data_IF_020209288188
#
_entry.id   IF_020209288188
#
_cell.length_a   1.000
_cell.length_b   1.000
_cell.length_c   1.000
_cell.angle_alpha   90.00
_cell.angle_beta   90.00
_cell.angle_gamma   90.00
#
_symmetry.space_group_name_H-M   'P 1'
#
loop_
_entity.id
_entity.type
_entity.pdbx_description
1 polymer ?
#
# COMPACT_ATOMS: atom_id res chain seq x y z
N UNK A 1 -16.57 17.16 14.37
CA UNK A 1 -15.31 17.02 14.73
C UNK A 1 -14.51 18.64 14.08
N UNK A 2 -15.26 19.02 12.64
CA UNK A 2 -15.04 20.16 12.50
C UNK A 2 -15.11 21.04 13.30
N UNK A 3 -17.01 21.10 13.90
CA UNK A 3 -16.64 22.14 15.07
C UNK A 3 -15.61 22.48 16.40
N UNK A 4 -15.25 21.29 15.91
CA UNK A 4 -14.21 21.37 17.70
C UNK A 4 -12.45 21.60 16.84
N UNK A 5 -12.49 22.32 16.01
CA UNK A 5 -10.93 22.71 15.01
C UNK A 5 -10.29 21.40 14.44
N UNK A 6 -11.03 20.17 14.38
CA UNK A 6 -10.25 19.03 13.51
C UNK A 6 -10.58 19.30 12.11
N UNK A 7 -9.33 18.51 11.28
CA UNK A 7 -8.69 18.33 9.76
C UNK A 7 -9.86 17.40 9.41
N UNK A 8 -10.53 16.93 8.57
CA UNK A 8 -11.45 15.50 8.39
C UNK A 8 -10.59 15.47 6.92
N UNK A 9 -10.77 13.85 6.99
CA UNK A 9 -10.01 13.40 5.38
C UNK A 9 -11.03 12.14 5.61
N UNK A 10 -11.26 11.62 4.92
CA UNK A 10 -12.02 10.01 4.81
C UNK A 10 -11.73 9.68 3.28
N UNK A 11 -10.76 8.17 3.74
CA UNK A 11 -11.46 6.83 2.42
C UNK A 11 -12.29 6.40 2.31
N UNK A 12 -13.11 6.54 1.34
CA UNK A 12 -14.52 6.02 0.97
C UNK A 12 -14.51 4.88 -0.32
N UNK A 13 -14.70 3.79 -0.20
CA UNK A 13 -14.41 2.85 -0.89
C UNK A 13 -16.49 2.30 -1.25
N UNK A 14 -17.02 2.87 -0.59
CA UNK A 14 -18.51 2.65 -0.09
C UNK A 14 -19.23 3.27 -1.61
N UNK A 15 -18.90 4.67 -1.95
CA UNK A 15 -19.47 5.25 -3.03
C UNK A 15 -19.28 4.56 -4.44
N UNK A 16 -20.08 4.53 -5.18
CA UNK A 16 -20.07 3.89 -6.42
C UNK A 16 -18.99 3.92 -7.49
N UNK A 17 -18.63 5.77 -7.17
CA UNK A 17 -17.68 6.41 -7.79
C UNK A 17 -16.11 7.20 -7.28
N UNK A 18 -16.32 6.25 -5.46
CA UNK A 18 -15.49 6.91 -4.61
C UNK A 18 -15.41 8.37 -4.31
N UNK A 19 -16.35 8.76 -4.86
CA UNK A 19 -16.13 11.07 -5.31
C UNK A 19 -16.29 11.56 -3.89
N UNK A 20 -16.88 10.67 -2.75
CA UNK A 20 -16.20 11.33 -1.60
C UNK A 20 -14.84 10.63 -0.87
N UNK A 21 -14.60 10.42 -1.37
CA UNK A 21 -13.08 9.83 -1.11
C UNK A 21 -11.96 10.87 -1.26
N UNK A 22 -11.35 11.40 -0.89
CA UNK A 22 -10.11 11.53 -0.53
C UNK A 22 -9.32 11.31 -1.35
N UNK A 23 -8.18 11.48 -2.12
CA UNK A 23 -6.95 10.77 -3.09
C UNK A 23 -5.64 10.85 -2.01
N UNK A 24 -5.13 9.04 -2.60
CA UNK A 24 -4.23 8.90 -1.80
C UNK A 24 -3.11 8.00 -3.05
N UNK A 25 -1.92 8.67 -2.87
CA UNK A 25 -0.76 8.80 -3.58
C UNK A 25 0.31 8.21 -2.56
N UNK A 26 0.65 6.72 -2.70
CA UNK A 26 1.62 5.75 -2.15
C UNK A 26 2.86 6.74 -2.46
N UNK A 27 3.31 6.97 -3.46
CA UNK A 27 4.84 7.68 -3.59
C UNK A 27 5.37 8.52 -3.22
N UNK A 28 4.01 9.42 -2.35
CA UNK A 28 4.07 10.74 -1.54
C UNK A 28 5.27 10.33 -0.17
N UNK A 29 5.10 8.89 0.23
CA UNK A 29 5.79 8.14 1.42
C UNK A 29 7.05 8.01 0.88
N UNK A 30 7.24 7.73 -0.52
CA UNK A 30 8.35 6.86 -0.46
C UNK A 30 9.71 8.07 -0.82
N UNK A 31 11.05 7.42 0.52
CA UNK A 31 11.97 8.55 0.26
C UNK A 31 13.26 7.60 0.26
N UNK A 32 13.64 6.37 0.23
CA UNK A 32 14.40 5.63 -0.39
C UNK A 32 14.46 4.55 -1.00
N UNK A 33 15.07 3.03 -1.45
CA UNK A 33 14.89 2.38 -2.14
C UNK A 33 14.34 1.15 -1.52
N UNK A 34 14.05 1.20 0.24
CA UNK A 34 13.85 0.53 1.03
C UNK A 34 12.20 0.80 1.26
N UNK A 35 12.18 1.89 1.09
CA UNK A 35 10.41 2.61 1.41
C UNK A 35 10.00 2.04 -0.10
N UNK A 36 10.18 1.69 -1.52
CA UNK A 36 9.91 1.41 -3.11
C UNK A 36 9.97 -0.12 -2.70
N UNK A 37 10.68 -1.18 -2.36
CA UNK A 37 10.63 -2.73 -2.06
C UNK A 37 9.31 -2.62 -0.73
N UNK A 38 9.31 -1.96 0.05
CA UNK A 38 8.05 -1.53 1.04
C UNK A 38 6.76 -2.08 0.41
N UNK A 39 7.27 -0.89 -0.40
CA UNK A 39 5.38 -0.18 -1.41
C UNK A 39 5.33 -1.36 -1.93
N UNK A 40 6.20 -2.03 -2.57
CA UNK A 40 5.90 -3.30 -3.93
C UNK A 40 4.99 -4.44 -3.19
N UNK A 41 5.88 -4.43 -2.10
CA UNK A 41 5.39 -5.65 -1.52
C UNK A 41 4.38 -5.70 -0.29
N UNK A 42 3.88 -4.37 0.27
CA UNK A 42 2.99 -3.93 0.60
C UNK A 42 1.81 -4.10 -0.63
N UNK A 43 1.81 -3.73 -2.04
CA UNK A 43 0.85 -4.22 -2.92
C UNK A 43 0.35 -5.31 -3.32
N UNK A 44 1.51 -6.20 -3.11
CA UNK A 44 1.40 -7.39 -3.67
C UNK A 44 0.48 -8.30 -2.61
N UNK A 45 0.86 -7.99 -1.32
CA UNK A 45 0.11 -8.90 -0.50
C UNK A 45 -0.98 -8.44 -0.15
N UNK A 46 -1.20 -6.87 -0.54
CA UNK A 46 -2.75 -6.46 -0.43
C UNK A 46 -3.30 -7.17 -1.61
N UNK A 47 -3.33 -7.17 -2.31
CA UNK A 47 -3.36 -7.54 -3.73
C UNK A 47 -3.48 -9.49 -3.94
N UNK A 48 -3.12 -9.85 -2.99
CA UNK A 48 -2.90 -11.28 -2.70
C UNK A 48 -4.37 -11.78 -1.61
N UNK A 49 -5.36 -12.50 -2.03
CA UNK A 49 -6.44 -13.24 -0.98
C UNK A 49 -5.70 -14.37 -0.18
N UNK A 50 -5.76 -13.64 1.04
CA UNK A 50 -5.44 -14.74 2.51
C UNK A 50 -5.28 -16.03 2.37
N UNK A 51 -6.78 -16.39 1.98
CA UNK A 51 -6.55 -17.81 1.50
C UNK A 51 -5.69 -18.50 0.61
N UNK A 52 -5.48 -17.85 -0.44
CA UNK A 52 -4.72 -18.55 -1.48
C UNK A 52 -3.25 -19.16 -0.79
N UNK A 53 -3.22 -20.45 -1.63
CA UNK A 53 -1.92 -21.03 -1.72
C UNK A 53 -0.08 -20.25 -1.58
N UNK A 54 0.06 -19.72 -0.75
CA UNK A 54 1.24 -18.78 -1.32
C UNK A 54 2.01 -19.57 -3.40
N UNK A 55 1.84 -18.55 -3.66
CA UNK A 55 2.15 -19.05 -5.42
C UNK A 55 3.78 -19.30 -4.88
N UNK A 56 4.41 -20.06 -5.73
CA UNK A 56 5.82 -20.86 -5.89
C UNK A 56 6.81 -19.16 -5.85
N UNK A 57 8.08 -19.38 -4.83
CA UNK A 57 8.77 -18.73 -4.54
C UNK A 57 9.30 -17.52 -6.10
N UNK A 58 9.49 -18.98 -7.34
CA UNK A 58 9.66 -17.97 -8.57
C UNK A 58 9.23 -17.31 -9.12
N UNK A 59 7.73 -17.31 -9.27
CA UNK A 59 6.65 -16.86 -9.75
C UNK A 59 6.23 -15.42 -9.11
N UNK A 60 6.55 -15.19 -7.88
CA UNK A 60 6.60 -14.12 -6.82
C UNK A 60 7.69 -13.34 -6.98
N UNK A 61 9.25 -13.56 -7.11
CA UNK A 61 9.96 -13.13 -7.14
C UNK A 61 10.16 -12.12 -8.90
N UNK A 62 9.66 -13.11 -9.53
CA UNK A 62 9.37 -12.51 -11.09
C UNK A 62 8.30 -11.46 -11.36
N UNK A 63 7.24 -11.41 -10.53
CA UNK A 63 6.26 -10.15 -10.07
C UNK A 63 7.05 -9.56 -9.74
N UNK A 64 7.93 -9.72 -8.80
CA UNK A 64 8.17 -8.18 -7.83
C UNK A 64 9.47 -8.45 -8.53
N UNK A 65 10.34 -8.36 -9.26
CA UNK A 65 10.79 -7.79 -10.39
C UNK A 65 10.24 -7.07 -11.74
N UNK A 66 9.29 -7.38 -12.25
CA UNK A 66 8.10 -6.35 -12.90
C UNK A 66 7.79 -5.38 -12.44
N UNK A 67 7.12 -5.88 -11.37
CA UNK A 67 6.91 -4.51 -10.54
C UNK A 67 7.98 -3.59 -10.17
N UNK A 68 8.37 -3.62 -9.45
CA UNK A 68 10.01 -2.93 -9.04
C UNK A 68 10.24 -1.88 -10.51
N UNK A 69 10.60 -2.72 -11.76
CA UNK A 69 10.94 -2.08 -12.68
C UNK A 69 9.86 -0.85 -13.36
N UNK A 70 8.71 -1.21 -13.36
CA UNK A 70 7.53 -0.25 -13.45
C UNK A 70 7.99 0.87 -12.16
N UNK A 71 7.19 0.49 -11.37
CA UNK A 71 7.76 1.51 -9.93
C UNK A 71 8.61 2.41 -9.68
N UNK A 72 9.88 2.02 -10.33
CA UNK A 72 11.31 2.50 -10.26
C UNK A 72 11.24 3.61 -11.20
N UNK A 73 10.38 3.16 -12.29
CA UNK A 73 10.65 4.23 -13.42
C UNK A 73 9.33 5.45 -13.03
N UNK A 74 8.56 4.99 -12.86
CA UNK A 74 7.37 6.27 -12.01
C UNK A 74 8.33 6.86 -11.26
N UNK A 75 8.83 6.45 -10.52
CA UNK A 75 9.53 7.40 -9.04
C UNK A 75 10.20 8.03 -9.52
N UNK A 76 11.48 7.78 -10.20
CA UNK A 76 12.33 8.07 -10.40
C UNK A 76 12.74 8.82 -12.08
N UNK A 77 11.62 8.70 -12.80
CA UNK A 77 11.67 9.37 -13.93
C UNK A 77 11.04 10.13 -14.65
N UNK A 78 9.44 10.26 -13.53
CA UNK A 78 8.24 10.91 -14.08
C UNK A 78 8.02 11.74 -13.47
N UNK A 79 7.51 13.23 -13.49
CA UNK A 79 7.28 14.42 -12.84
C UNK A 79 6.13 13.79 -11.51
N UNK A 80 5.23 13.18 -11.89
CA UNK A 80 4.12 13.37 -11.04
C UNK A 80 4.45 11.78 -10.91
N UNK A 81 4.97 10.94 -9.83
CA UNK A 81 4.59 9.51 -9.76
C UNK A 81 3.66 9.63 -9.05
N UNK A 82 2.66 8.47 -9.66
CA UNK A 82 1.07 8.29 -9.27
C UNK A 82 1.10 6.49 -9.88
N UNK A 83 0.07 5.82 -9.20
CA UNK A 83 0.11 4.47 -9.29
C UNK A 83 -0.55 4.26 -10.50
N UNK A 84 -1.43 5.28 -10.84
CA UNK A 84 -1.87 5.01 -12.12
C UNK A 84 -1.24 4.86 -13.51
N UNK A 85 0.21 5.71 -13.24
CA UNK A 85 1.33 5.50 -13.94
C UNK A 85 2.39 3.82 -14.26
N UNK A 86 1.62 3.33 -12.93
CA UNK A 86 2.81 1.99 -13.16
C UNK A 86 1.47 1.53 -14.21
N UNK A 87 0.26 0.92 -14.47
CA UNK A 87 -0.52 0.48 -15.10
C UNK A 87 -0.49 0.94 -16.47
N UNK A 88 -0.37 2.72 -16.69
CA UNK A 88 0.69 2.79 -18.04
C UNK A 88 1.49 2.05 -18.41
N UNK A 89 2.42 2.18 -17.73
CA UNK A 89 3.81 1.48 -18.14
C UNK A 89 3.16 -0.56 -18.64
N UNK A 90 2.27 -1.24 -17.40
CA UNK A 90 2.32 -2.09 -17.89
C UNK A 90 1.14 -2.34 -19.03
N UNK A 91 0.52 -1.36 -19.41
CA UNK A 91 -0.25 -1.26 -20.58
C UNK A 91 0.55 -1.17 -21.94
N UNK A 92 2.09 0.01 -22.09
CA UNK A 92 2.86 -0.12 -23.05
C UNK A 92 3.86 -1.19 -23.25
N UNK A 93 4.25 -2.17 -22.10
CA UNK A 93 4.31 -3.56 -22.36
C UNK A 93 3.96 -4.66 -23.41
N UNK A 94 2.14 -4.58 -23.10
CA UNK A 94 1.18 -5.21 -24.19
C UNK A 94 1.53 -4.56 -25.85
N UNK A 95 2.41 -3.75 -26.02
CA UNK A 95 1.96 -2.48 -27.12
C UNK A 95 3.69 -3.12 -28.28
N UNK A 96 3.16 -4.29 -28.70
CA UNK A 96 4.02 -4.37 -29.78
C UNK A 96 4.68 -2.83 -31.02
N UNK A 97 6.14 -2.79 -30.98
CA UNK A 97 5.86 -1.82 -31.71
C UNK A 97 6.93 -2.31 -33.26
N UNK A 98 7.80 -3.43 -33.00
CA UNK A 98 8.33 -4.21 -34.39
C UNK A 98 8.03 -5.60 -34.29
N UNK A 99 7.26 -6.30 -35.67
CA UNK A 99 6.89 -7.43 -35.09
C UNK A 99 7.52 -8.24 -35.23
N UNK A 100 8.85 -7.86 -35.78
CA UNK A 100 10.16 -8.61 -36.22
C UNK A 100 10.87 -9.19 -35.17
N UNK A 101 10.78 -8.28 -34.12
CA UNK A 101 11.83 -8.41 -32.78
C UNK A 101 10.84 -8.40 -32.22
N UNK A 102 9.87 -7.92 -31.44
CA UNK A 102 9.06 -8.55 -30.56
C UNK A 102 9.09 -7.40 -29.48
N UNK A 103 9.97 -5.78 -30.20
CA UNK A 103 10.47 -4.74 -29.02
C UNK A 103 8.40 -4.37 -28.71
N UNK A 104 8.66 -3.87 -27.27
CA UNK A 104 7.42 -3.80 -26.86
C UNK A 104 7.71 -1.81 -26.38
N UNK A 105 6.74 -1.40 -26.51
CA UNK A 105 6.81 -0.11 -25.70
C UNK A 105 7.20 0.27 -24.79
N UNK A 106 6.99 -0.55 -23.88
CA UNK A 106 8.13 -0.31 -22.47
C UNK A 106 9.17 -0.71 -22.68
N UNK A 107 9.84 -1.67 -23.56
CA UNK A 107 11.15 -2.17 -23.97
C UNK A 107 12.03 -0.77 -24.59
N UNK A 108 11.27 -0.22 -25.46
CA UNK A 108 12.11 1.10 -26.48
C UNK A 108 11.58 2.22 -25.38
N UNK A 109 11.40 2.22 -24.27
CA UNK A 109 11.31 3.27 -23.02
C UNK A 109 12.61 2.71 -22.00
N UNK A 110 12.81 1.81 -21.82
CA UNK A 110 13.75 1.55 -20.62
C UNK A 110 15.07 1.41 -21.50
N UNK A 111 15.36 0.86 -23.04
CA UNK A 111 15.86 1.22 -23.29
C UNK A 111 16.97 2.69 -23.92
N UNK A 112 16.02 3.43 -23.85
CA UNK A 112 16.10 5.19 -23.95
C UNK A 112 17.03 5.29 -22.94
N UNK A 113 16.19 5.16 -21.66
CA UNK A 113 16.63 5.64 -19.85
C UNK A 113 17.96 4.87 -19.69
N UNK A 114 18.00 3.50 -20.61
CA UNK A 114 19.81 3.12 -19.85
C UNK A 114 20.70 4.04 -20.93
N UNK A 115 20.41 4.54 -21.86
CA UNK A 115 21.01 5.37 -22.85
C UNK A 115 20.99 6.88 -22.21
N UNK A 116 19.99 7.61 -21.53
CA UNK A 116 19.95 8.84 -21.18
C UNK A 116 20.44 9.05 -19.48
N UNK A 117 20.25 8.27 -18.93
CA UNK A 117 20.74 7.82 -17.66
C UNK A 117 21.74 8.07 -17.21
N UNK A 118 22.47 8.52 -16.17
CA UNK A 118 24.02 8.44 -15.74
C UNK A 118 24.19 7.10 -15.38
N UNK A 119 23.01 6.78 -14.69
CA UNK A 119 22.87 4.98 -13.86
C UNK A 119 22.98 3.97 -15.07
N UNK A 120 22.76 4.26 -16.44
CA UNK A 120 23.13 3.03 -17.76
C UNK A 120 21.82 2.26 -17.19
N UNK A 121 22.44 1.02 -17.40
CA UNK A 121 22.03 -0.18 -17.26
C UNK A 121 22.00 -0.44 -15.83
N UNK A 122 22.90 0.19 -14.80
CA UNK A 122 22.38 0.17 -13.51
C UNK A 122 21.21 0.86 -12.99
N UNK A 123 20.41 1.64 -13.49
CA UNK A 123 19.03 2.24 -13.47
C UNK A 123 18.16 1.19 -12.76
N UNK A 124 17.67 1.39 -11.74
CA UNK A 124 17.19 0.23 -11.04
C UNK A 124 16.13 -0.15 -11.38
N UNK A 125 15.09 0.66 -12.70
CA UNK A 125 14.36 0.53 -13.38
C UNK A 125 14.23 -1.07 -14.25
N UNK A 126 16.15 -0.22 -15.25
CA UNK A 126 16.17 -1.09 -16.42
C UNK A 126 16.76 -2.26 -15.91
N UNK A 127 17.44 -2.23 -14.77
CA UNK A 127 18.00 -3.84 -14.25
C UNK A 127 17.02 -4.40 -13.79
N UNK A 128 16.09 -3.73 -13.43
CA UNK A 128 15.02 -5.09 -12.58
C UNK A 128 14.21 -5.62 -14.18
N UNK A 129 13.97 -4.59 -15.05
CA UNK A 129 13.39 -4.88 -16.20
C UNK A 129 14.16 -6.14 -17.08
N UNK A 130 15.40 -5.49 -17.39
CA UNK A 130 16.16 -6.75 -17.95
C UNK A 130 16.59 -7.95 -17.57
N UNK A 131 16.32 -7.97 -16.08
CA UNK A 131 16.88 -9.40 -15.44
C UNK A 131 15.83 -10.11 -15.65
N UNK A 132 14.55 -9.68 -15.77
CA UNK A 132 12.94 -10.39 -16.09
C UNK A 132 12.83 -10.76 -17.16
N UNK A 133 13.79 -9.58 -18.63
CA UNK A 133 13.49 -10.41 -19.70
C UNK A 133 14.38 -11.51 -20.12
N UNK A 134 15.57 -11.34 -19.70
CA UNK A 134 16.93 -12.75 -19.29
C UNK A 134 16.23 -13.70 -19.82
N UNK A 135 14.81 -13.90 -18.55
CA UNK A 135 14.11 -15.37 -18.46
C UNK A 135 13.18 -15.95 -19.56
N UNK A 136 13.54 -17.05 -19.96
CA UNK A 136 12.43 -17.65 -21.03
C UNK A 136 11.35 -16.66 -21.19
N UNK A 137 10.88 -16.45 -22.74
CA UNK A 137 9.83 -15.85 -23.32
C UNK A 137 8.80 -16.26 -22.81
N UNK A 138 8.28 -17.63 -22.75
CA UNK A 138 6.87 -17.74 -22.30
C UNK A 138 6.69 -17.61 -20.38
N UNK A 139 7.61 -17.57 -20.04
CA UNK A 139 7.81 -17.72 -18.10
C UNK A 139 7.23 -16.43 -18.50
N UNK A 140 7.99 -14.77 -18.95
CA UNK A 140 8.24 -13.89 -18.87
C UNK A 140 7.19 -13.52 -19.22
N UNK A 141 5.93 -13.31 -20.20
CA UNK A 141 4.85 -13.60 -20.53
C UNK A 141 3.89 -13.65 -19.45
N UNK A 142 4.20 -14.97 -19.06
CA UNK A 142 3.37 -15.28 -17.88
C UNK A 142 3.16 -14.37 -16.48
N UNK A 143 4.17 -14.68 -16.27
CA UNK A 143 4.31 -12.91 -15.19
C UNK A 143 3.67 -11.94 -15.63
N UNK A 144 4.09 -11.11 -16.79
CA UNK A 144 3.05 -9.63 -16.87
C UNK A 144 1.99 -9.96 -17.09
N UNK A 145 1.49 -11.40 -17.78
CA UNK A 145 0.03 -11.62 -17.65
C UNK A 145 -0.63 -11.64 -15.62
N UNK A 146 0.05 -12.21 -15.06
CA UNK A 146 -0.40 -12.43 -13.19
C UNK A 146 -0.10 -10.83 -13.46
N UNK A 147 0.93 -9.91 -13.11
CA UNK A 147 0.99 -8.40 -12.90
C UNK A 147 -0.28 -7.66 -13.07
N UNK A 148 -0.27 -7.75 -14.49
CA UNK A 148 -1.97 -7.17 -15.55
C UNK A 148 -3.18 -7.55 -14.40
N UNK A 149 -2.96 -8.84 -14.14
CA UNK A 149 -4.47 -9.69 -13.44
C UNK A 149 -4.52 -9.35 -11.95
N UNK A 150 -3.58 -8.84 -11.05
CA UNK A 150 -3.26 -7.83 -10.08
C UNK A 150 -3.97 -6.57 -10.26
N UNK A 151 -3.50 -5.98 -11.25
CA UNK A 151 -3.85 -4.65 -11.50
C UNK A 151 -5.05 -3.93 -12.01
N UNK A 152 -5.95 -5.52 -12.21
CA UNK A 152 -7.09 -4.72 -12.86
C UNK A 152 -8.11 -3.56 -12.26
N UNK A 153 -7.48 -3.86 -10.87
CA UNK A 153 -8.66 -2.50 -10.45
C UNK A 153 -8.11 -1.26 -11.05
N UNK A 154 -7.25 -0.90 -11.61
CA UNK A 154 -6.65 0.07 -11.77
C UNK A 154 -7.46 0.50 -13.56
N UNK A 155 -8.54 -0.47 -13.97
CA UNK A 155 -9.34 -0.52 -15.21
C UNK A 155 -10.73 0.65 -14.68
N UNK A 156 -10.78 0.40 -12.98
CA UNK A 156 -12.03 1.47 -12.82
C UNK A 156 -11.45 2.69 -12.60
N UNK A 157 -12.38 3.55 -12.93
CA UNK A 157 -12.13 5.14 -13.40
C UNK A 157 -12.22 5.67 -11.86
N UNK A 158 -13.41 5.05 -10.86
CA UNK A 158 -13.24 5.46 -9.27
C UNK A 158 -11.63 5.31 -8.57
N UNK A 159 -10.99 3.82 -8.98
CA UNK A 159 -9.83 3.84 -8.63
C UNK A 159 -8.86 4.33 -8.83
N UNK A 160 -8.58 4.58 -10.29
CA UNK A 160 -7.86 5.68 -10.99
C UNK A 160 -7.58 7.28 -10.06
N UNK A 161 -9.18 7.51 -10.16
CA UNK A 161 -9.01 9.21 -9.11
C UNK A 161 -8.43 8.73 -8.01
N UNK A 162 -9.06 7.90 -7.27
CA UNK A 162 -7.82 7.68 -5.97
C UNK A 162 -7.18 8.03 -6.14
N UNK A 163 -5.91 7.24 -7.12
CA UNK A 163 -4.43 7.02 -6.80
C UNK A 163 -3.84 8.43 -7.20
N UNK A 164 -4.59 9.37 -7.72
CA UNK A 164 -4.08 10.38 -8.88
C UNK A 164 -3.36 11.66 -7.95
N UNK A 165 -3.69 11.89 -6.70
CA UNK A 165 -3.05 12.84 -5.98
C UNK A 165 -3.25 12.25 -4.51
N UNK A 166 -1.96 13.04 -3.52
CA UNK A 166 -1.96 12.78 -2.41
C UNK A 166 -2.70 14.01 -1.69
N UNK A 167 -4.01 13.39 -1.35
CA UNK A 167 -4.80 14.38 -0.36
C UNK A 167 -4.61 13.54 0.99
N UNK A 168 -4.75 12.67 1.17
CA UNK A 168 -4.24 11.54 2.88
C UNK A 168 -3.67 12.60 3.74
N UNK A 169 -2.13 12.73 3.47
CA UNK A 169 -1.15 13.69 4.15
C UNK A 169 -1.32 12.66 5.31
N UNK A 170 -0.74 11.91 5.14
CA UNK A 170 -0.54 10.60 6.55
C UNK A 170 0.27 11.39 7.51
N UNK A 171 1.01 11.96 7.18
CA UNK A 171 1.61 12.59 8.75
C UNK A 171 0.94 13.33 9.35
N UNK A 172 0.08 14.54 8.98
CA UNK A 172 -0.83 14.68 9.90
C UNK A 172 -1.23 14.79 10.70
N UNK A 173 -1.89 13.40 10.88
CA UNK A 173 -2.32 12.49 11.95
C UNK A 173 -1.51 12.67 13.11
N UNK A 174 -0.05 12.50 12.97
CA UNK A 174 0.31 12.61 14.47
C UNK A 174 1.36 13.82 14.75
N UNK A 175 1.84 14.56 13.35
CA UNK A 175 2.32 15.83 13.31
C UNK A 175 1.38 17.04 13.22
N UNK A 176 0.07 17.22 13.44
CA UNK A 176 -0.91 18.41 13.10
C UNK A 176 -0.95 19.19 11.93
N UNK A 177 -1.75 19.52 11.73
CA UNK A 177 -1.54 20.54 9.70
C UNK A 177 -0.21 21.18 9.78
N UNK A 178 0.18 20.71 8.29
CA UNK A 178 1.77 21.42 8.62
C UNK A 178 2.35 21.34 9.27
N UNK A 179 2.68 20.51 9.74
CA UNK A 179 3.51 19.37 11.04
C UNK A 179 3.52 21.20 12.17
N UNK A 180 2.20 21.81 12.98
CA UNK A 180 2.01 22.44 13.46
C UNK A 180 2.53 21.97 14.83
N UNK A 181 2.07 20.20 14.67
CA UNK A 181 1.93 19.61 16.29
C UNK A 181 0.65 20.00 17.29
N UNK A 182 -0.21 20.39 16.58
CA UNK A 182 -1.35 21.46 17.57
C UNK A 182 -2.83 20.77 17.11
N UNK A 183 -2.95 21.44 15.22
CA UNK A 183 -3.99 21.16 14.55
C UNK A 183 -4.66 19.70 14.54
N UNK A 184 -5.62 18.50 14.87
CA UNK A 184 -5.48 17.51 15.44
C UNK A 184 -6.18 16.90 13.87
N UNK A 185 -5.99 16.33 13.37
CA UNK A 185 -6.42 15.25 11.89
C UNK A 185 -7.25 14.55 12.58
N UNK A 186 -9.09 14.14 11.61
CA UNK A 186 -9.45 12.76 12.04
C UNK A 186 -9.36 12.22 10.48
N UNK A 187 -9.38 11.30 9.96
CA UNK A 187 -9.61 10.13 8.77
C UNK A 187 -10.47 9.13 9.34
N UNK A 188 -11.03 9.47 8.48
CA UNK A 188 -12.57 8.02 8.39
C UNK A 188 -12.32 7.19 7.36
N UNK A 189 -12.56 6.13 7.49
CA UNK A 189 -12.13 4.62 6.55
C UNK A 189 -13.38 3.92 6.52
N UNK A 190 -14.00 4.26 4.89
CA UNK A 190 -15.26 3.71 4.63
C UNK A 190 -15.15 2.27 4.26
N UNK A 191 -16.17 1.54 4.61
CA UNK A 191 -15.52 0.24 3.82
C UNK A 191 -16.84 -0.67 3.74
N UNK A 192 -17.27 -1.28 2.92
CA UNK A 192 -18.57 -2.28 2.40
C UNK A 192 -18.14 -3.44 3.49
N UNK A 193 -19.64 -3.20 4.20
CA UNK A 193 -19.42 -5.10 5.03
C UNK A 193 -19.77 -6.50 4.51
N UNK A 194 -20.09 -5.82 2.59
CA UNK A 194 -20.88 -6.68 1.99
C UNK A 194 -20.01 -7.34 0.94
N UNK A 195 -19.30 -6.34 0.17
CA UNK A 195 -18.13 -6.33 -0.56
C UNK A 195 -16.71 -5.74 -0.59
N UNK A 196 -16.20 -7.21 -0.40
CA UNK A 196 -14.48 -7.00 -0.42
C UNK A 196 -13.61 -6.84 -1.60
N UNK A 197 -14.62 -6.35 -2.53
CA UNK A 197 -13.59 -6.46 -4.04
C UNK A 197 -12.52 -4.66 -3.36
N UNK A 198 -12.74 -4.12 -2.64
CA UNK A 198 -11.33 -3.26 -2.64
C UNK A 198 -10.74 -2.81 -0.75
N UNK A 199 -11.40 -3.99 -0.32
CA UNK A 199 -10.47 -4.17 1.21
C UNK A 199 -9.03 -3.95 1.15
N UNK A 200 -8.43 -4.18 -0.41
CA UNK A 200 -7.09 -4.01 -0.68
C UNK A 200 -6.30 -3.17 -0.42
N UNK A 201 -6.99 -1.30 -1.16
CA UNK A 201 -6.86 0.07 -0.80
C UNK A 201 -7.27 0.30 0.88
N UNK A 202 -7.36 -0.42 1.48
CA UNK A 202 -8.05 -0.15 3.10
C UNK A 202 -6.29 -0.58 3.76
N UNK A 203 -5.90 -1.79 3.34
CA UNK A 203 -5.17 -2.71 3.94
C UNK A 203 -3.86 -1.73 3.65
N UNK A 204 -3.65 -1.29 2.31
CA UNK A 204 -2.66 -0.53 1.42
C UNK A 204 -2.35 0.87 2.38
N UNK A 205 -3.38 1.43 2.89
CA UNK A 205 -3.63 2.50 3.57
C UNK A 205 -2.86 2.02 4.72
N UNK A 206 -3.21 0.80 5.58
CA UNK A 206 -3.12 0.99 7.03
C UNK A 206 -1.53 0.82 7.17
N UNK A 207 -1.08 -0.14 6.06
CA UNK A 207 0.35 -0.45 6.19
C UNK A 207 1.27 1.18 5.93
N UNK A 208 0.70 1.60 5.10
CA UNK A 208 1.61 3.04 4.99
C UNK A 208 0.91 4.10 6.23
N UNK A 209 0.23 4.06 6.88
CA UNK A 209 -0.39 4.96 7.97
C UNK A 209 0.39 4.63 8.54
N UNK A 210 0.68 2.98 9.36
CA UNK A 210 1.10 2.43 10.15
C UNK A 210 3.05 2.80 10.31
N UNK A 211 3.32 2.58 9.04
CA UNK A 211 4.85 3.58 8.73
C UNK A 211 5.20 4.47 8.89
N UNK A 212 4.16 5.47 7.84
CA UNK A 212 4.64 6.72 8.26
C UNK A 212 4.60 7.38 9.91
N UNK A 213 3.36 7.14 10.86
CA UNK A 213 3.25 7.49 11.81
C UNK A 213 4.81 6.87 12.71
N UNK A 214 4.96 5.31 12.49
CA UNK A 214 5.88 4.92 13.27
C UNK A 214 7.64 5.89 12.87
N UNK A 215 8.22 6.18 12.06
CA UNK A 215 8.60 6.95 11.42
C UNK A 215 8.55 8.66 11.64
N UNK A 216 7.53 9.25 11.97
CA UNK A 216 7.11 10.59 12.59
C UNK A 216 7.55 10.51 14.06
N UNK A 217 7.27 9.39 14.71
CA UNK A 217 7.42 8.80 16.13
C UNK A 217 9.32 9.24 16.24
N UNK A 218 9.87 8.16 15.42
CA UNK A 218 11.11 8.32 15.90
C UNK A 218 11.66 9.40 15.58
N UNK A 219 11.24 10.25 14.52
CA UNK A 219 11.91 11.49 14.47
C UNK A 219 11.88 12.82 15.02
N UNK A 220 11.07 12.57 16.35
CA UNK A 220 9.99 12.98 17.59
C UNK A 220 10.64 12.64 18.80
N UNK A 221 11.61 12.37 18.65
CA UNK A 221 12.33 11.22 20.50
C UNK A 221 11.40 10.22 20.60
N UNK A 222 11.10 9.87 19.92
CA UNK A 222 10.74 8.13 19.93
C UNK A 222 8.74 8.21 20.10
N UNK A 223 7.99 9.82 20.05
CA UNK A 223 6.84 9.19 20.40
C UNK A 223 6.59 10.41 19.06
N UNK A 224 4.90 10.49 18.89
CA UNK A 224 4.23 11.31 18.11
C UNK A 224 3.73 12.51 19.17
N UNK A 225 4.36 13.97 18.45
CA UNK A 225 4.05 15.29 19.41
C UNK A 225 2.19 14.79 19.54
N UNK A 226 0.81 14.68 18.70
CA UNK A 226 -0.42 14.88 18.43
C UNK A 226 -0.22 13.12 18.99
N UNK A 227 -0.94 12.85 19.94
CA UNK A 227 -1.45 11.23 20.03
C UNK A 227 -2.35 10.90 19.21
N UNK A 228 -2.31 9.52 18.53
CA UNK A 228 -2.86 8.75 17.03
C UNK A 228 -3.86 7.89 17.93
N UNK A 229 -5.38 7.76 17.70
CA UNK A 229 -6.31 6.98 18.26
C UNK A 229 -6.25 5.94 16.75
N UNK A 230 -6.44 4.56 16.99
CA UNK A 230 -6.74 4.05 15.81
C UNK A 230 -8.51 3.38 16.27
N UNK A 231 -9.15 3.67 15.78
CA UNK A 231 -10.67 2.56 16.03
C UNK A 231 -10.77 1.86 14.78
N UNK A 232 -11.09 0.60 15.67
CA UNK A 232 -11.07 -0.58 14.28
C UNK A 232 -12.35 -1.21 15.08
N UNK A 233 -13.06 -1.02 14.40
CA UNK A 233 -14.84 -1.45 14.80
C UNK A 233 -15.24 -2.43 13.85
N UNK A 234 -14.33 -3.36 12.84
CA UNK A 234 -14.82 -4.49 12.34
C UNK A 234 -13.24 -5.30 12.20
N UNK A 235 -12.62 -5.07 13.60
CA UNK A 235 -11.38 -5.59 13.60
C UNK A 235 -11.09 -7.25 12.86
N UNK A 236 -12.35 -8.23 13.67
CA UNK A 236 -12.26 -9.32 13.31
C UNK A 236 -12.49 -9.88 11.65
N UNK A 237 -13.42 -8.65 11.33
CA UNK A 237 -14.15 -9.13 9.93
C UNK A 237 -13.34 -7.88 8.67
N UNK A 238 -12.94 -7.37 8.71
CA UNK A 238 -12.71 -5.48 8.08
C UNK A 238 -10.91 -6.18 8.19
N UNK A 239 -10.76 -5.08 6.84
CA UNK A 239 -8.78 -5.00 6.67
C UNK A 239 -8.40 -4.77 8.22
N UNK A 240 -6.91 -5.47 8.40
CA UNK A 240 -5.90 -5.32 9.27
C UNK A 240 -5.01 -4.97 8.19
N UNK A 241 -4.04 -4.41 9.41
CA UNK A 241 -1.95 -4.28 8.54
C UNK A 241 -1.63 -5.88 8.76
N UNK A 242 -0.92 -6.15 7.91
CA UNK A 242 -0.14 -7.37 7.97
C UNK A 242 1.39 -7.45 9.21
N UNK A 243 1.09 -8.54 9.98
CA UNK A 243 1.52 -8.42 10.85
C UNK A 243 1.02 -8.00 12.46
N UNK A 244 -0.19 -7.57 12.38
CA UNK A 244 -0.82 -7.08 13.42
C UNK A 244 -0.24 -7.41 15.02
N UNK A 245 -0.20 -8.39 15.01
CA UNK A 245 0.23 -9.07 16.35
C UNK A 245 1.77 -8.82 17.00
N UNK A 246 2.31 -8.08 15.44
CA UNK A 246 3.85 -7.63 16.39
C UNK A 246 3.85 -5.72 16.05
N UNK A 247 2.95 -5.38 15.36
CA UNK A 247 2.64 -4.27 15.37
C UNK A 247 1.75 -3.63 16.64
N UNK A 248 0.79 -3.95 17.00
CA UNK A 248 0.34 -3.47 18.31
C UNK A 248 1.30 -3.72 19.60
N UNK A 249 1.96 -4.47 19.34
CA UNK A 249 2.77 -4.43 21.03
C UNK A 249 4.44 -3.28 21.00
N UNK A 250 4.54 -2.66 19.80
CA UNK A 250 5.00 -1.51 19.57
C UNK A 250 4.93 -0.06 19.20
N UNK A 251 3.13 -0.01 19.16
CA UNK A 251 2.47 1.28 18.91
C UNK A 251 2.59 2.07 20.39
N UNK A 252 2.61 1.49 21.13
CA UNK A 252 1.84 2.33 22.99
C UNK A 252 2.82 2.94 23.16
N UNK A 253 4.46 2.94 23.04
CA UNK A 253 5.77 3.76 22.86
C UNK A 253 5.44 5.16 22.13
N UNK A 254 5.18 4.72 20.98
CA UNK A 254 5.20 6.10 20.48
C UNK A 254 3.71 6.84 20.10
N UNK A 255 3.26 6.87 21.09
CA UNK A 255 1.68 7.43 21.25
C UNK A 255 0.54 6.82 20.18
N UNK A 256 1.03 5.65 19.89
CA UNK A 256 -0.40 5.38 19.02
C UNK A 256 -1.15 4.71 19.89
N UNK A 257 -2.25 4.40 19.99
CA UNK A 257 -3.35 3.65 21.18
C UNK A 257 -4.57 3.08 19.64
N UNK A 258 -4.44 1.75 19.75
CA UNK A 258 -5.56 1.01 19.26
C UNK A 258 -6.43 0.33 19.89
N UNK A 259 -8.01 0.59 19.35
CA UNK A 259 -8.76 0.04 20.02
C UNK A 259 -9.58 -0.48 19.19
N UNK A 260 -9.85 -2.27 19.43
CA UNK A 260 -10.34 -2.71 18.45
C UNK A 260 -11.38 -3.23 18.90
N UNK A 261 -12.42 -3.61 18.38
CA UNK A 261 -13.89 -4.08 18.91
C UNK A 261 -14.20 -5.62 17.83
N UNK A 262 -14.86 -6.10 19.05
CA UNK A 262 -14.84 -7.64 18.72
C UNK A 262 -16.28 -7.93 19.40
N UNK A 263 -16.73 -8.64 18.51
CA UNK A 263 -18.27 -9.24 18.82
C UNK A 263 -17.84 -11.00 19.93
N UNK A 264 -16.83 -11.24 19.69
CA UNK A 264 -16.69 -12.06 20.50
C UNK A 264 -14.80 -12.90 20.31
N UNK A 265 -14.40 -13.11 21.30
CA UNK A 265 -12.73 -13.48 21.50
C UNK A 265 -12.27 -14.83 20.46
N UNK A 266 -13.79 -15.40 20.40
CA UNK A 266 -13.46 -16.66 19.05
C UNK A 266 -13.38 -15.81 17.70
N UNK A 267 -13.47 -15.24 17.16
CA UNK A 267 -13.14 -14.65 16.43
C UNK A 267 -11.96 -13.96 16.32
N UNK A 268 -11.01 -13.83 17.13
CA UNK A 268 -9.64 -13.58 17.15
C UNK A 268 -8.60 -15.01 17.38
N UNK A 269 -9.41 -15.56 17.62
CA UNK A 269 -8.82 -17.28 17.46
C UNK A 269 -8.79 -18.14 16.40
N UNK A 270 -10.20 -17.43 15.58
CA UNK A 270 -10.17 -18.05 14.62
C UNK A 270 -9.25 -17.48 13.24
N UNK A 271 -9.05 -16.07 13.49
CA UNK A 271 -8.02 -15.16 12.46
C UNK A 271 -6.25 -15.52 13.31
N UNK A 272 -6.40 -15.54 14.06
CA UNK A 272 -4.92 -15.80 15.08
C UNK A 272 -4.86 -17.18 15.54
N UNK A 273 -4.56 -18.23 14.31
CA UNK A 273 -4.17 -19.33 15.16
C UNK A 273 -2.83 -19.29 15.79
N UNK A 274 -1.73 -21.11 16.51
CA UNK A 274 -1.42 -21.53 17.06
C UNK A 274 -1.22 -20.16 18.19
N UNK A 275 -1.59 -19.85 19.03
CA UNK A 275 -1.86 -19.09 20.28
C UNK A 275 -1.47 -17.15 19.85
N UNK A 276 -1.37 -16.89 18.61
CA UNK A 276 -1.05 -15.90 18.38
C UNK A 276 -2.04 -14.61 18.60
N UNK A 277 -3.21 -15.45 18.68
CA UNK A 277 -4.18 -14.62 19.11
C UNK A 277 -3.93 -13.94 20.97
N UNK A 278 -3.56 -14.71 21.75
CA UNK A 278 -2.98 -14.24 23.47
C UNK A 278 -2.18 -13.29 22.79
N UNK A 279 -0.96 -12.67 22.31
CA UNK A 279 -0.38 -11.52 22.11
C UNK A 279 -1.05 -10.71 21.82
N UNK A 280 -2.67 -10.52 21.46
CA UNK A 280 -2.71 -9.45 20.98
C UNK A 280 -3.50 -9.25 22.19
N UNK A 281 -4.03 -10.05 22.87
CA UNK A 281 -4.77 -9.67 24.65
C UNK A 281 -3.84 -9.31 25.12
N UNK A 282 -2.58 -10.09 25.54
CA UNK A 282 -1.65 -9.37 25.99
C UNK A 282 -1.00 -7.65 26.06
N UNK A 283 -1.44 -6.94 24.55
CA UNK A 283 -1.08 -6.23 24.38
C UNK A 283 -1.58 -4.79 25.09
N UNK A 284 -2.97 -5.47 24.97
CA UNK A 284 -4.43 -4.79 25.26
C UNK A 284 -4.46 -4.31 26.62
N UNK A 285 -4.01 -2.99 27.64
CA UNK A 285 -3.91 -2.81 28.58
C UNK A 285 -5.56 -2.99 28.83
N UNK A 286 -6.44 -3.09 28.40
CA UNK A 286 -7.48 -2.66 28.77
C UNK A 286 -8.76 -3.52 27.98
N UNK A 287 -9.49 -3.81 28.78
CA UNK A 287 -10.80 -4.73 28.33
C UNK A 287 -12.46 -4.12 28.47
N UNK A 288 -12.90 -4.01 27.71
CA UNK A 288 -14.06 -3.82 27.92
C UNK A 288 -15.27 -4.43 26.93
N UNK A 289 -15.91 -5.52 28.64
CA UNK A 289 -17.25 -6.10 28.23
C UNK A 289 -18.51 -5.91 27.77
N UNK A 290 -18.88 -5.37 26.96
CA UNK A 290 -20.60 -4.87 26.98
C UNK A 290 -21.57 -5.66 27.22
N UNK A 291 -21.52 -7.14 27.20
CA UNK A 291 -22.74 -7.92 27.30
C UNK A 291 -23.05 -8.93 26.10
#
# INVERSE_FOLDING_TARGET
MEKNGYQIKCLDVISSDFGKSHMYNPFVYVKTEVDMIRLVSNIQTSLTPQDTSKGEPFWEDGVTMYLLACFYYVWLEMEKPILPKVQLLMNEESRILDEETGETELEKRMNTLAVRSPMGNEHPAVSNYRRLKEGAPDTVRSIIIMCNSKFKFMGVVAAKRLFSEDEMNLYELGMGVNGDKTTKTALFLCVQDEDRSFDFIVGMLYTSLFQVLIECARKNGGALPIPVEVWMDEFANGSRPESFEKLITTLRSRNISVIMFLQSVSQLKQIYKNDTWEILMDACSTFLYLG
#
